data_IF_163929023329
#
_entry.id   IF_163929023329
#
_cell.length_a   1.000
_cell.length_b   1.000
_cell.length_c   1.000
_cell.angle_alpha   90.00
_cell.angle_beta   90.00
_cell.angle_gamma   90.00
#
_symmetry.space_group_name_H-M   'P 1'
#
loop_
_entity.id
_entity.type
_entity.pdbx_description
1 polymer ?
#
# COMPACT_ATOMS: atom_id res chain seq x y z
N UNK A 1 2.27 -36.95 9.70
CA UNK A 1 1.73 -35.54 9.04
C UNK A 1 0.33 -35.46 8.79
N UNK A 2 -0.39 -36.35 8.10
CA UNK A 2 -1.91 -36.94 8.36
C UNK A 2 -2.43 -36.85 9.62
N UNK A 3 -1.60 -37.60 10.70
CA UNK A 3 -1.35 -37.93 11.80
C UNK A 3 -2.01 -36.49 12.54
N UNK A 4 -1.30 -35.25 12.22
CA UNK A 4 -1.08 -34.27 12.79
C UNK A 4 -2.41 -34.12 12.30
N UNK A 5 -3.02 -33.66 11.05
CA UNK A 5 -4.11 -33.64 10.50
C UNK A 5 -5.70 -34.12 11.09
N UNK A 6 -5.56 -34.96 11.93
CA UNK A 6 -6.13 -35.88 12.00
C UNK A 6 -6.67 -35.49 13.03
N UNK A 7 -5.58 -35.45 14.27
CA UNK A 7 -5.76 -34.92 16.00
C UNK A 7 -5.55 -33.45 15.80
N UNK A 8 -6.29 -32.77 14.68
CA UNK A 8 -6.24 -31.09 15.01
C UNK A 8 -7.39 -31.20 15.85
N UNK A 9 -8.38 -31.06 15.71
CA UNK A 9 -9.45 -31.55 15.96
C UNK A 9 -9.92 -31.67 17.68
N UNK A 10 -8.93 -32.22 18.14
CA UNK A 10 -8.56 -32.72 19.83
C UNK A 10 -8.03 -31.71 20.47
N UNK A 11 -7.54 -30.68 19.77
CA UNK A 11 -6.42 -29.76 20.68
C UNK A 11 -7.33 -28.96 20.88
N UNK A 12 -6.62 -28.26 22.47
CA UNK A 12 -8.09 -26.80 22.87
C UNK A 12 -7.71 -25.87 21.83
N UNK A 13 -7.11 -25.69 20.85
CA UNK A 13 -6.72 -24.61 20.57
C UNK A 13 -6.72 -24.64 19.05
N UNK A 14 -7.01 -24.10 18.07
CA UNK A 14 -6.80 -23.97 16.47
C UNK A 14 -5.33 -24.16 16.36
N UNK A 15 -5.70 -25.17 14.90
CA UNK A 15 -4.12 -25.47 13.93
C UNK A 15 -4.24 -24.85 13.06
N UNK A 16 -3.85 -24.06 11.75
CA UNK A 16 -4.20 -24.14 10.61
C UNK A 16 -2.78 -24.98 9.45
N UNK A 17 -1.90 -25.16 10.18
CA UNK A 17 -0.68 -26.44 9.58
C UNK A 17 0.48 -26.38 10.80
N UNK A 18 1.33 -26.80 10.21
CA UNK A 18 2.68 -27.05 11.13
C UNK A 18 3.54 -26.21 10.18
N UNK A 19 4.77 -25.88 11.33
CA UNK A 19 5.88 -25.53 11.02
C UNK A 19 7.20 -26.13 10.65
N UNK A 20 7.29 -26.42 9.45
CA UNK A 20 8.54 -27.43 8.64
C UNK A 20 9.93 -26.52 9.42
N UNK A 21 10.76 -26.61 9.96
CA UNK A 21 11.90 -26.35 9.96
C UNK A 21 13.48 -27.10 10.00
N UNK A 22 14.55 -26.16 9.35
CA UNK A 22 15.86 -26.76 9.45
C UNK A 22 16.22 -26.90 10.65
N UNK A 23 16.50 -28.13 11.59
CA UNK A 23 17.05 -28.34 12.85
C UNK A 23 18.29 -27.44 13.39
N UNK A 24 18.97 -27.60 12.19
CA UNK A 24 20.57 -27.30 12.71
C UNK A 24 20.90 -25.63 12.62
N UNK A 25 21.26 -25.29 13.56
CA UNK A 25 21.10 -23.91 13.36
C UNK A 25 22.45 -23.26 12.16
N UNK A 26 23.59 -23.99 12.14
CA UNK A 26 24.53 -23.53 10.99
C UNK A 26 23.92 -23.36 9.38
N UNK A 27 23.08 -24.01 9.27
CA UNK A 27 22.23 -24.09 8.01
C UNK A 27 21.28 -22.90 7.93
N UNK A 28 20.43 -22.83 9.35
CA UNK A 28 19.97 -21.93 9.27
C UNK A 28 20.25 -20.32 8.90
N UNK A 29 21.43 -20.04 9.66
CA UNK A 29 22.36 -18.95 9.20
C UNK A 29 22.80 -18.49 7.30
N UNK A 30 23.24 -19.70 7.43
CA UNK A 30 23.63 -19.83 5.81
C UNK A 30 22.64 -19.53 5.11
N UNK A 31 21.25 -20.02 5.06
CA UNK A 31 19.97 -19.95 4.51
C UNK A 31 19.72 -18.40 4.21
N UNK A 32 19.76 -18.21 5.82
CA UNK A 32 19.74 -16.57 6.04
C UNK A 32 18.15 -15.99 5.78
N UNK A 33 17.54 -14.96 5.57
CA UNK A 33 16.11 -14.29 5.65
C UNK A 33 15.75 -13.28 3.84
N UNK A 34 14.74 -13.72 3.37
CA UNK A 34 14.39 -12.41 2.38
C UNK A 34 13.76 -11.13 2.68
N UNK A 35 12.91 -10.59 2.17
CA UNK A 35 12.67 -9.15 2.97
C UNK A 35 11.13 -9.31 4.07
N UNK A 36 10.52 -10.88 3.65
CA UNK A 36 9.19 -11.19 4.23
C UNK A 36 9.09 -12.34 5.09
N UNK A 37 10.44 -13.49 4.95
CA UNK A 37 10.08 -14.77 5.36
C UNK A 37 11.83 -15.30 5.33
N UNK A 38 12.07 -16.44 6.75
CA UNK A 38 13.48 -16.95 6.65
C UNK A 38 13.34 -18.03 5.29
N UNK A 39 14.17 -18.38 5.15
CA UNK A 39 14.51 -19.49 3.77
C UNK A 39 14.55 -21.09 4.26
N UNK A 40 15.05 -21.06 5.74
CA UNK A 40 14.94 -21.95 6.33
C UNK A 40 14.04 -22.55 7.58
N UNK A 41 12.66 -22.19 7.03
CA UNK A 41 11.17 -22.33 7.45
C UNK A 41 10.25 -22.01 6.48
N UNK A 42 9.48 -22.92 6.32
CA UNK A 42 7.84 -22.96 5.87
C UNK A 42 6.82 -23.17 6.46
N UNK A 43 5.81 -22.53 6.62
CA UNK A 43 4.38 -22.46 7.06
C UNK A 43 3.72 -23.87 6.15
N UNK A 44 3.91 -24.83 6.26
CA UNK A 44 2.51 -26.20 5.54
C UNK A 44 1.37 -25.87 6.40
N UNK A 45 0.81 -25.53 5.05
CA UNK A 45 -0.97 -25.17 6.12
C UNK A 45 -1.81 -26.58 5.33
N UNK A 46 -2.57 -27.05 6.39
CA UNK A 46 -3.75 -27.57 5.83
C UNK A 46 -4.46 -27.51 4.62
N UNK A 47 -4.74 -27.92 4.16
CA UNK A 47 -5.92 -28.30 3.00
C UNK A 47 -7.12 -26.86 3.47
N UNK A 48 -7.56 -25.99 2.69
CA UNK A 48 -8.31 -25.12 3.49
C UNK A 48 -9.58 -25.99 2.97
N UNK A 49 -10.61 -25.04 3.92
CA UNK A 49 -12.31 -25.73 3.69
C UNK A 49 -12.93 -25.28 2.81
N UNK A 50 -12.99 -25.91 1.77
CA UNK A 50 -13.98 -25.98 1.05
C UNK A 50 -15.87 -25.82 1.29
N UNK A 51 -16.74 -24.98 0.85
CA UNK A 51 -17.78 -24.99 1.14
C UNK A 51 -18.54 -24.25 -0.10
N UNK A 52 -19.68 -25.03 -0.49
CA UNK A 52 -20.65 -24.47 -1.97
C UNK A 52 -21.77 -23.48 -1.23
N UNK A 53 -21.66 -22.64 -2.24
CA UNK A 53 -22.84 -21.19 -2.24
C UNK A 53 -23.54 -21.61 -3.10
N UNK A 54 -24.45 -20.34 -3.53
CA UNK A 54 -25.06 -19.90 -4.38
C UNK A 54 -24.69 -18.69 -4.86
N UNK A 55 -23.93 -17.86 -6.05
CA UNK A 55 -23.80 -16.65 -6.33
C UNK A 55 -25.12 -16.07 -6.83
N UNK A 56 -25.30 -15.23 -5.90
CA UNK A 56 -26.61 -14.38 -6.36
C UNK A 56 -26.26 -13.07 -6.76
N UNK A 57 -25.06 -12.36 -6.76
CA UNK A 57 -24.75 -11.04 -7.66
C UNK A 57 -22.85 -10.94 -7.89
N UNK A 58 -23.02 -9.84 -8.56
CA UNK A 58 -21.42 -9.30 -8.72
C UNK A 58 -20.81 -8.13 -8.90
N UNK A 59 -20.62 -7.92 -7.55
CA UNK A 59 -20.14 -5.91 -7.33
C UNK A 59 -19.36 -5.89 -8.09
N UNK A 60 -18.84 -4.56 -8.93
CA UNK A 60 -17.98 -4.03 -9.97
C UNK A 60 -17.18 -3.38 -9.42
N UNK A 61 -16.05 -3.70 -7.64
CA UNK A 61 -15.62 -2.65 -7.23
C UNK A 61 -14.31 -1.52 -7.71
N UNK A 62 -14.49 -0.67 -7.50
CA UNK A 62 -13.41 0.31 -8.33
C UNK A 62 -12.26 0.81 -7.52
N UNK A 63 -11.13 0.09 -7.60
CA UNK A 63 -9.83 0.21 -6.01
C UNK A 63 -9.12 1.87 -6.65
N UNK A 64 -8.87 1.86 -5.78
CA UNK A 64 -7.55 3.20 -5.57
C UNK A 64 -6.89 3.69 -7.22
N UNK A 65 -6.22 2.92 -7.96
CA UNK A 65 -5.53 2.60 -8.69
C UNK A 65 -6.62 2.57 -9.98
N UNK A 66 -8.42 2.78 -10.14
CA UNK A 66 -8.83 2.35 -10.82
C UNK A 66 -9.03 1.32 -11.37
N UNK A 67 -8.63 -0.17 -10.53
CA UNK A 67 -9.12 -1.59 -11.11
C UNK A 67 -10.07 -2.04 -10.59
N UNK A 68 -10.98 -2.39 -11.44
CA UNK A 68 -12.16 -2.98 -11.43
C UNK A 68 -12.22 -4.28 -11.37
N UNK A 69 -12.41 -4.83 -9.81
CA UNK A 69 -12.45 -5.66 -9.14
C UNK A 69 -14.04 -6.57 -8.98
N UNK A 70 -13.86 -7.78 -9.72
CA UNK A 70 -15.44 -8.54 -9.96
C UNK A 70 -15.18 -8.94 -8.12
N UNK A 71 -16.68 -8.97 -7.65
CA UNK A 71 -16.77 -9.64 -5.94
C UNK A 71 -18.19 -9.77 -6.08
N UNK A 72 -18.39 -11.36 -6.13
CA UNK A 72 -19.31 -12.61 -5.58
C UNK A 72 -20.21 -12.21 -4.41
N UNK A 73 -21.45 -11.71 -4.83
CA UNK A 73 -22.14 -11.52 -3.23
C UNK A 73 -23.48 -12.81 -3.47
N UNK A 74 -23.07 -13.63 -2.32
CA UNK A 74 -23.67 -15.18 -2.49
C UNK A 74 -23.87 -15.15 -1.44
N UNK A 75 -25.01 -16.30 -1.10
CA UNK A 75 -25.98 -16.85 -0.15
C UNK A 75 -24.65 -17.10 1.21
N UNK A 76 -25.35 -16.84 2.67
CA UNK A 76 -24.51 -16.59 3.44
C UNK A 76 -23.95 -17.72 3.91
N UNK A 77 -22.59 -18.37 4.09
CA UNK A 77 -21.96 -19.89 4.72
C UNK A 77 -20.77 -19.60 5.89
N UNK A 78 -20.72 -20.49 6.09
CA UNK A 78 -19.83 -20.56 7.42
C UNK A 78 -18.71 -21.11 6.72
N UNK A 79 -17.56 -20.62 6.88
CA UNK A 79 -16.27 -20.97 6.62
C UNK A 79 -15.33 -20.45 7.70
N UNK A 80 -14.33 -21.19 7.90
CA UNK A 80 -13.59 -21.64 9.28
C UNK A 80 -14.15 -20.41 9.98
N UNK A 81 -15.33 -21.00 10.78
CA UNK A 81 -15.71 -20.35 11.66
C UNK A 81 -16.30 -18.87 11.80
N UNK A 82 -16.71 -18.23 10.46
CA UNK A 82 -16.78 -17.06 9.77
C UNK A 82 -18.28 -16.90 8.99
N UNK A 83 -18.97 -16.07 9.43
CA UNK A 83 -20.13 -16.30 8.17
C UNK A 83 -18.84 -15.13 7.40
N UNK A 84 -19.40 -15.85 5.62
CA UNK A 84 -19.13 -15.24 4.58
C UNK A 84 -20.09 -14.96 3.59
N UNK A 85 -20.42 -13.69 3.09
CA UNK A 85 -21.59 -13.52 2.59
C UNK A 85 -20.59 -12.41 0.67
N UNK A 86 -19.46 -12.54 1.08
CA UNK A 86 -18.43 -12.51 -0.39
C UNK A 86 -17.74 -12.99 -0.67
N UNK A 87 -16.94 -12.84 -1.95
CA UNK A 87 -15.60 -13.94 -2.21
C UNK A 87 -14.98 -13.12 -3.19
N UNK A 88 -13.94 -12.82 -3.47
CA UNK A 88 -12.92 -12.08 -4.41
C UNK A 88 -13.33 -13.23 -5.60
N UNK A 89 -13.99 -12.46 -6.92
CA UNK A 89 -13.46 -13.27 -8.19
C UNK A 89 -12.37 -13.19 -9.11
N UNK A 90 -11.38 -12.24 -8.31
CA UNK A 90 -9.62 -11.93 -8.79
C UNK A 90 -9.81 -10.93 -10.31
N UNK A 91 -10.89 -11.46 -11.14
CA UNK A 91 -10.96 -10.60 -12.66
C UNK A 91 -11.78 -11.13 -13.51
N UNK A 92 -12.34 -10.76 -14.56
CA UNK A 92 -13.08 -11.01 -15.53
C UNK A 92 -12.28 -12.39 -16.15
N UNK A 93 -11.43 -11.86 -16.42
CA UNK A 93 -10.23 -13.40 -17.36
C UNK A 93 -10.43 -14.47 -16.29
N UNK A 94 -10.25 -14.71 -14.66
CA UNK A 94 -10.24 -15.96 -14.13
C UNK A 94 -12.24 -16.23 -13.70
N UNK A 95 -12.89 -15.15 -14.09
CA UNK A 95 -14.45 -15.59 -14.39
C UNK A 95 -14.60 -16.41 -15.88
N UNK A 96 -14.36 -16.03 -16.85
CA UNK A 96 -14.47 -16.65 -18.06
C UNK A 96 -14.05 -18.07 -18.26
N UNK A 97 -12.59 -17.95 -17.26
CA UNK A 97 -11.71 -19.10 -17.92
C UNK A 97 -12.70 -20.49 -16.55
N UNK A 98 -13.19 -20.48 -15.55
CA UNK A 98 -13.72 -20.78 -14.47
C UNK A 98 -15.41 -21.36 -15.14
N UNK A 99 -15.70 -20.58 -16.41
CA UNK A 99 -16.78 -20.53 -17.11
C UNK A 99 -17.88 -20.05 -15.46
N UNK A 100 -17.72 -18.86 -14.91
CA UNK A 100 -18.75 -18.55 -13.40
C UNK A 100 -19.74 -17.60 -14.58
N UNK A 101 -21.16 -18.07 -13.46
CA UNK A 101 -22.19 -17.83 -14.08
C UNK A 101 -22.91 -16.97 -12.52
N UNK A 102 -24.22 -15.86 -13.51
CA UNK A 102 -24.67 -15.83 -12.09
C UNK A 102 -26.02 -16.71 -11.68
N UNK A 103 -26.22 -16.94 -10.29
CA UNK A 103 -26.90 -18.66 -10.03
C UNK A 103 -26.45 -19.40 -9.94
N UNK A 104 -25.19 -19.52 -10.36
CA UNK A 104 -24.57 -20.66 -10.21
C UNK A 104 -24.18 -21.21 -8.63
N UNK A 105 -23.83 -22.65 -8.69
CA UNK A 105 -23.34 -22.92 -7.13
C UNK A 105 -22.06 -22.85 -7.09
N UNK A 106 -21.31 -22.15 -6.88
CA UNK A 106 -20.34 -21.82 -6.38
C UNK A 106 -19.17 -22.94 -5.19
N UNK A 107 -18.04 -23.07 -5.33
CA UNK A 107 -17.00 -23.83 -4.29
C UNK A 107 -16.66 -22.45 -3.90
N UNK A 108 -16.46 -22.27 -2.59
CA UNK A 108 -15.77 -20.83 -2.16
C UNK A 108 -14.23 -21.16 -0.85
N UNK A 109 -13.65 -20.69 -0.77
CA UNK A 109 -12.56 -20.97 0.32
C UNK A 109 -11.56 -20.23 0.89
N UNK A 110 -11.44 -20.17 1.79
CA UNK A 110 -10.01 -18.78 2.68
C UNK A 110 -8.96 -19.13 2.35
N UNK A 111 -7.86 -18.77 1.16
CA UNK A 111 -6.26 -18.23 1.49
C UNK A 111 -6.06 -17.70 3.12
N UNK A 112 -5.51 -18.36 3.49
CA UNK A 112 -4.93 -18.56 5.12
C UNK A 112 -5.87 -18.52 5.82
N UNK A 113 -7.21 -18.72 5.32
CA UNK A 113 -8.19 -18.74 6.73
C UNK A 113 -8.87 -17.44 6.42
N UNK A 114 -8.34 -16.44 6.15
CA UNK A 114 -8.18 -15.14 5.94
C UNK A 114 -9.38 -14.56 4.86
N UNK A 115 -8.91 -14.59 3.21
CA UNK A 115 -9.53 -13.53 2.40
C UNK A 115 -10.37 -14.79 1.58
N UNK A 116 -11.57 -14.84 1.52
CA UNK A 116 -12.28 -15.97 0.87
C UNK A 116 -12.53 -14.94 -0.36
N UNK A 117 -12.21 -16.76 -1.48
CA UNK A 117 -11.92 -16.26 -3.04
C UNK A 117 -13.00 -17.57 -3.76
N UNK A 118 -13.44 -17.43 -4.61
CA UNK A 118 -14.24 -18.16 -5.47
C UNK A 118 -13.23 -19.41 -6.46
N UNK A 119 -13.39 -20.72 -5.74
CA UNK A 119 -12.27 -21.63 -6.55
C UNK A 119 -12.91 -21.82 -7.86
N UNK A 120 -13.99 -22.55 -7.83
CA UNK A 120 -14.94 -22.60 -9.49
C UNK A 120 -16.29 -23.03 -9.27
N UNK A 121 -16.98 -23.68 -10.20
CA UNK A 121 -18.48 -23.55 -9.94
C UNK A 121 -18.54 -25.60 -10.16
N UNK A 122 -19.78 -25.51 -9.24
CA UNK A 122 -20.47 -26.97 -9.02
C UNK A 122 -21.14 -27.29 -10.46
N UNK A 123 -20.16 -27.71 -11.93
CA UNK A 123 -21.02 -27.83 -13.08
C UNK A 123 -22.67 -28.39 -13.28
N UNK A 124 -22.57 -29.51 -12.26
CA UNK A 124 -23.18 -30.46 -12.24
C UNK A 124 -24.45 -29.90 -11.43
N UNK A 125 -24.61 -28.87 -10.73
CA UNK A 125 -25.66 -28.18 -10.48
C UNK A 125 -26.09 -26.97 -10.67
N UNK A 126 -25.68 -26.40 -12.30
CA UNK A 126 -26.03 -25.78 -13.16
C UNK A 126 -27.48 -25.38 -13.03
N UNK A 127 -28.37 -24.33 -12.98
CA UNK A 127 -29.67 -24.41 -13.51
C UNK A 127 -29.74 -23.91 -14.66
N UNK A 128 -30.55 -23.92 -15.94
CA UNK A 128 -31.09 -23.89 -17.07
C UNK A 128 -31.10 -21.89 -17.04
N UNK A 129 -31.21 -21.28 -15.83
CA UNK A 129 -30.97 -19.64 -15.91
C UNK A 129 -29.65 -19.38 -15.10
N UNK A 130 -28.80 -20.01 -15.67
CA UNK A 130 -27.58 -19.27 -14.94
C UNK A 130 -26.96 -18.61 -16.52
N UNK A 131 -26.75 -16.76 -16.02
CA UNK A 131 -25.98 -16.22 -16.48
C UNK A 131 -25.31 -15.56 -16.49
N UNK A 132 -24.44 -15.55 -17.82
CA UNK A 132 -23.01 -15.04 -18.23
C UNK A 132 -23.00 -13.44 -17.36
N UNK A 133 -21.70 -13.86 -16.65
CA UNK A 133 -21.54 -12.14 -16.00
C UNK A 133 -20.80 -11.17 -17.19
N UNK A 134 -21.44 -9.87 -17.36
CA UNK A 134 -21.06 -9.13 -18.71
C UNK A 134 -20.09 -8.36 -17.40
N UNK A 135 -18.61 -7.97 -18.31
CA UNK A 135 -17.92 -7.04 -17.38
C UNK A 135 -18.30 -5.95 -17.94
N UNK A 136 -18.37 -4.52 -16.74
CA UNK A 136 -18.64 -3.44 -17.10
C UNK A 136 -17.77 -2.63 -18.53
N UNK A 137 -18.91 -1.64 -19.32
CA UNK A 137 -17.91 -1.56 -20.64
C UNK A 137 -17.26 0.26 -20.12
N UNK A 138 -18.14 0.81 -19.25
CA UNK A 138 -17.86 1.76 -18.50
C UNK A 138 -17.01 2.12 -17.38
N UNK A 139 -16.73 2.72 -16.68
CA UNK A 139 -16.40 2.52 -14.82
C UNK A 139 -18.07 2.45 -14.41
N UNK A 140 -17.93 1.35 -13.16
CA UNK A 140 -19.35 1.47 -12.61
C UNK A 140 -19.59 2.64 -12.03
N UNK A 141 -18.61 3.69 -11.57
CA UNK A 141 -18.99 4.66 -10.80
C UNK A 141 -18.73 6.35 -10.99
N UNK A 142 -18.81 5.98 -12.49
CA UNK A 142 -18.45 7.50 -12.81
C UNK A 142 -18.29 7.80 -14.47
N UNK A 143 -19.09 6.44 -14.83
CA UNK A 143 -18.97 6.30 -16.32
C UNK A 143 -18.20 6.69 -17.56
N UNK A 144 -16.86 6.82 -16.52
CA UNK A 144 -15.52 7.06 -17.76
C UNK A 144 -14.78 5.75 -18.22
N UNK A 145 -14.05 5.93 -19.45
CA UNK A 145 -13.43 5.53 -20.10
C UNK A 145 -12.28 4.06 -19.16
N UNK A 146 -12.71 2.55 -19.55
CA UNK A 146 -12.16 1.70 -19.28
C UNK A 146 -11.57 1.26 -20.38
N UNK A 147 -9.78 0.83 -19.36
CA UNK A 147 -8.50 0.26 -20.40
C UNK A 147 -8.61 -1.37 -19.79
N UNK A 148 -8.30 -2.01 -20.77
CA UNK A 148 -8.24 -3.76 -20.38
C UNK A 148 -6.45 -3.83 -20.32
N UNK A 149 -6.43 -4.71 -19.53
CA UNK A 149 -4.85 -4.65 -19.29
C UNK A 149 -4.71 -6.26 -20.32
N UNK A 150 -3.91 -7.08 -21.10
CA UNK A 150 -3.85 -8.54 -20.96
C UNK A 150 -2.61 -9.16 -20.29
N UNK A 151 -2.53 -10.38 -20.13
CA UNK A 151 -1.86 -10.98 -19.41
C UNK A 151 0.03 -10.34 -19.26
N UNK A 152 0.32 -10.11 -18.02
CA UNK A 152 1.91 -10.24 -18.04
C UNK A 152 2.58 -11.26 -18.70
N UNK A 153 3.33 -11.23 -19.47
CA UNK A 153 3.95 -12.02 -20.42
C UNK A 153 4.07 -12.51 -22.01
N UNK A 154 2.66 -12.03 -22.28
CA UNK A 154 1.72 -11.75 -23.85
C UNK A 154 1.43 -11.35 -24.15
N UNK A 155 2.25 -9.87 -25.20
CA UNK A 155 1.34 -9.03 -25.70
C UNK A 155 0.73 -9.42 -26.80
N UNK A 156 1.07 -10.24 -27.05
CA UNK A 156 0.12 -11.27 -28.41
C UNK A 156 -1.22 -11.50 -28.56
N UNK A 157 -1.21 -11.95 -26.93
CA UNK A 157 -2.83 -12.08 -26.30
C UNK A 157 -3.69 -11.04 -26.07
N UNK A 158 -3.08 -9.91 -26.11
CA UNK A 158 -3.43 -8.55 -25.95
C UNK A 158 -4.91 -8.13 -26.37
N UNK A 159 -5.73 -9.14 -27.23
CA UNK A 159 -6.98 -9.17 -27.67
C UNK A 159 -7.87 -10.12 -27.27
N UNK A 160 -7.76 -10.84 -26.53
CA UNK A 160 -8.74 -12.33 -25.84
C UNK A 160 -9.10 -12.09 -25.03
N UNK A 161 -10.25 -12.01 -24.87
CA UNK A 161 -11.04 -11.37 -23.12
C UNK A 161 -10.86 -12.48 -22.38
N UNK A 162 -10.48 -13.49 -22.83
CA UNK A 162 -10.14 -15.13 -21.66
C UNK A 162 -9.27 -14.81 -21.12
N UNK A 163 -7.98 -13.96 -21.44
CA UNK A 163 -6.88 -13.42 -20.76
C UNK A 163 -6.79 -12.20 -19.85
N UNK A 164 -7.97 -11.47 -20.00
CA UNK A 164 -8.29 -10.39 -19.62
C UNK A 164 -7.75 -10.31 -17.59
N UNK A 165 -6.26 -9.69 -17.38
CA UNK A 165 -6.05 -9.73 -16.09
C UNK A 165 -6.44 -8.40 -14.90
N UNK A 166 -6.53 -7.12 -15.93
CA UNK A 166 -7.04 -6.43 -15.00
C UNK A 166 -7.93 -5.69 -16.14
N UNK A 167 -9.13 -5.00 -15.47
CA UNK A 167 -9.61 -3.63 -16.28
C UNK A 167 -9.89 -2.79 -15.27
N UNK A 168 -9.77 -1.45 -16.15
CA UNK A 168 -9.17 -0.29 -15.01
C UNK A 168 -10.02 0.82 -15.83
N UNK A 169 -10.68 1.36 -15.01
CA UNK A 169 -11.02 3.44 -14.90
C UNK A 169 -9.86 4.16 -15.12
N UNK A 170 -9.82 4.82 -16.14
CA UNK A 170 -8.49 6.22 -16.45
C UNK A 170 -8.59 7.35 -16.05
N UNK A 171 -10.04 7.74 -15.49
CA UNK A 171 -10.24 8.65 -14.71
C UNK A 171 -9.65 8.87 -13.36
N UNK A 172 -8.94 9.75 -13.15
CA UNK A 172 -7.89 9.53 -12.15
C UNK A 172 -8.68 11.00 -10.75
N UNK A 173 -9.87 11.14 -11.30
CA UNK A 173 -11.04 12.05 -10.40
C UNK A 173 -12.03 11.51 -10.33
N UNK A 174 -12.41 9.71 -10.47
CA UNK A 174 -13.05 9.61 -10.22
C UNK A 174 -13.48 8.72 -8.58
N UNK A 175 -14.82 9.44 -8.35
CA UNK A 175 -15.25 9.81 -7.01
C UNK A 175 -14.96 8.29 -5.95
N UNK A 176 -14.76 7.18 -6.66
CA UNK A 176 -14.36 5.12 -6.02
C UNK A 176 -12.74 6.12 -5.77
N UNK A 177 -12.27 6.26 -7.13
CA UNK A 177 -10.85 5.95 -6.81
C UNK A 177 -10.49 6.97 -5.77
N UNK A 178 -10.99 8.45 -5.80
CA UNK A 178 -10.72 9.45 -4.57
C UNK A 178 -10.94 8.97 -3.59
N UNK A 179 -12.00 8.42 -3.36
CA UNK A 179 -12.11 7.63 -1.93
C UNK A 179 -11.50 6.73 -1.41
N UNK A 180 -10.97 5.81 -1.80
CA UNK A 180 -9.42 4.68 -1.65
C UNK A 180 -8.86 5.49 -1.50
N UNK A 181 -8.11 6.40 -2.70
CA UNK A 181 -6.52 7.35 -2.32
C UNK A 181 -6.88 8.26 -1.44
N UNK A 182 -7.63 8.63 -0.49
CA UNK A 182 -8.03 9.68 0.35
C UNK A 182 -7.51 8.48 1.71
N UNK A 183 -8.32 8.00 1.98
CA UNK A 183 -7.66 6.29 2.77
C UNK A 183 -6.83 6.35 2.60
N UNK A 184 -5.99 5.85 1.68
CA UNK A 184 -4.55 5.55 1.27
C UNK A 184 -3.73 6.69 1.81
N UNK A 185 -3.98 7.76 1.13
CA UNK A 185 -3.21 9.22 1.47
C UNK A 185 -2.99 8.80 2.83
N UNK A 186 -3.73 8.80 4.02
CA UNK A 186 -3.90 9.05 5.31
C UNK A 186 -3.12 7.86 6.11
N UNK A 187 -2.79 7.12 5.18
CA UNK A 187 -1.93 5.88 5.72
C UNK A 187 -0.33 5.98 6.56
N UNK A 188 -0.41 5.04 7.44
CA UNK A 188 1.14 5.35 7.92
C UNK A 188 2.47 5.49 7.45
N UNK A 189 2.09 4.52 6.32
CA UNK A 189 3.29 5.08 5.40
C UNK A 189 3.24 5.72 3.95
N UNK A 190 2.40 6.47 4.32
CA UNK A 190 1.72 7.61 3.90
C UNK A 190 2.16 9.25 4.10
N UNK A 191 1.24 9.61 4.45
CA UNK A 191 0.96 10.89 5.16
C UNK A 191 0.86 10.80 6.58
N UNK A 192 0.62 9.96 7.01
CA UNK A 192 0.34 9.22 8.67
C UNK A 192 -0.70 10.33 9.30
N UNK A 193 -1.61 10.13 8.54
CA UNK A 193 -2.58 10.95 9.45
C UNK A 193 -4.03 10.20 10.45
N UNK A 194 -3.60 10.13 11.20
CA UNK A 194 -4.35 9.39 12.67
C UNK A 194 -5.63 10.13 12.83
N UNK A 195 -6.80 9.60 12.41
CA UNK A 195 -7.97 9.42 12.88
C UNK A 195 -8.55 9.99 11.37
N UNK A 196 -8.29 9.63 10.15
CA UNK A 196 -8.63 9.89 8.82
C UNK A 196 -8.64 8.37 8.19
N UNK A 197 -9.29 7.80 8.99
CA UNK A 197 -9.90 6.15 8.45
C UNK A 197 -10.80 6.17 7.71
N UNK A 198 -10.95 5.01 7.07
CA UNK A 198 -12.30 4.28 6.02
C UNK A 198 -13.39 4.80 6.09
N UNK A 199 -13.64 5.00 8.30
CA UNK A 199 -15.42 5.32 8.63
C UNK A 199 -15.44 6.65 8.45
N UNK A 200 -14.51 7.52 8.38
CA UNK A 200 -14.09 9.00 8.88
C UNK A 200 -14.38 9.67 7.27
N UNK A 201 -13.67 9.06 6.83
CA UNK A 201 -13.54 9.41 4.88
C UNK A 201 -14.72 9.03 4.37
N UNK A 202 -15.22 8.08 4.63
CA UNK A 202 -17.08 7.77 4.06
C UNK A 202 -18.12 9.00 4.93
N UNK A 203 -18.14 9.00 6.63
CA UNK A 203 -18.74 9.95 6.84
C UNK A 203 -18.51 11.22 6.32
N UNK A 204 -17.40 11.85 6.21
CA UNK A 204 -16.98 12.98 5.58
C UNK A 204 -17.53 13.20 4.30
N UNK A 205 -17.05 12.26 3.82
CA UNK A 205 -17.99 12.61 2.00
C UNK A 205 -19.51 12.15 2.14
N UNK A 206 -20.20 11.65 2.81
CA UNK A 206 -21.51 11.27 3.07
C UNK A 206 -21.92 13.10 3.29
N UNK A 207 -21.02 13.79 3.82
CA UNK A 207 -21.99 15.28 4.09
C UNK A 207 -22.45 16.08 3.27
N UNK A 208 -22.23 15.32 1.43
CA UNK A 208 -21.97 16.42 0.97
C UNK A 208 -23.39 15.28 -0.39
N UNK A 209 -23.66 14.24 0.49
CA UNK A 209 -24.83 13.64 -0.32
C UNK A 209 -26.25 14.14 0.11
N UNK A 210 -27.29 14.07 -1.06
CA UNK A 210 -28.56 14.56 -0.56
C UNK A 210 -28.83 14.24 0.84
N UNK A 211 -30.27 15.23 1.52
CA UNK A 211 -30.41 14.85 2.85
C UNK A 211 -30.98 13.77 3.04
N UNK A 212 -31.95 13.25 2.13
CA UNK A 212 -33.03 12.31 2.43
C UNK A 212 -32.14 11.18 1.75
N UNK A 213 -30.56 10.88 1.38
CA UNK A 213 -30.11 9.80 1.15
C UNK A 213 -29.79 8.61 2.38
N UNK A 214 -30.21 7.67 1.97
CA UNK A 214 -30.09 6.50 3.30
C UNK A 214 -28.67 6.12 3.83
N UNK A 215 -28.06 6.43 3.04
CA UNK A 215 -26.24 6.29 3.46
C UNK A 215 -25.96 7.42 4.97
N UNK A 216 -26.61 9.15 4.73
CA UNK A 216 -26.18 9.80 5.80
C UNK A 216 -26.76 9.23 7.14
N UNK A 217 -28.16 8.64 7.32
CA UNK A 217 -27.77 7.84 8.51
C UNK A 217 -27.16 6.73 8.97
N UNK A 218 -26.86 5.94 7.54
CA UNK A 218 -26.19 4.76 7.89
C UNK A 218 -24.90 5.06 8.53
N UNK A 219 -24.19 5.88 7.93
CA UNK A 219 -23.25 6.65 8.55
C UNK A 219 -22.84 6.95 9.97
N UNK A 220 -24.16 7.32 10.17
CA UNK A 220 -24.37 8.24 11.13
C UNK A 220 -23.95 9.85 10.94
N UNK A 221 -23.93 10.19 9.64
CA UNK A 221 -24.02 11.88 9.66
C UNK A 221 -25.57 12.61 10.50
N UNK A 222 -25.99 13.20 10.50
CA UNK A 222 -26.79 14.16 11.45
C UNK A 222 -27.59 15.13 9.88
N UNK A 223 -28.85 15.37 9.91
CA UNK A 223 -29.23 15.67 9.18
C UNK A 223 -29.21 17.16 8.92
N UNK A 224 -28.81 18.05 9.79
CA UNK A 224 -28.08 19.24 9.97
C UNK A 224 -26.87 19.74 9.89
N UNK A 225 -25.73 18.50 10.07
CA UNK A 225 -24.34 18.14 9.79
C UNK A 225 -24.20 19.24 8.04
N UNK A 226 -23.44 20.64 8.11
CA UNK A 226 -23.15 21.04 7.08
C UNK A 226 -21.92 19.95 5.96
N UNK A 227 -22.12 20.38 4.68
CA UNK A 227 -21.52 19.66 3.88
C UNK A 227 -19.71 19.80 4.34
N UNK A 228 -18.91 18.93 3.91
CA UNK A 228 -17.52 18.99 4.05
C UNK A 228 -16.77 18.40 3.06
N UNK A 229 -16.38 19.10 2.36
CA UNK A 229 -15.05 18.76 1.04
C UNK A 229 -14.60 17.91 1.27
N UNK A 230 -14.78 17.06 0.93
CA UNK A 230 -13.67 15.49 0.76
C UNK A 230 -13.43 14.66 -1.24
N UNK A 231 -13.28 15.77 -1.36
CA UNK A 231 -13.21 15.44 -3.24
C UNK A 231 -11.62 15.23 -3.82
N UNK A 232 -10.76 15.85 -2.71
CA UNK A 232 -9.37 16.19 -3.27
C UNK A 232 -8.71 16.18 -2.28
N UNK A 233 -7.39 15.23 -2.19
CA UNK A 233 -6.20 15.24 -1.52
C UNK A 233 -5.95 16.78 -1.01
N UNK A 234 -5.95 18.05 -1.41
CA UNK A 234 -5.79 19.15 -0.54
C UNK A 234 -6.98 19.52 0.06
N UNK A 235 -7.97 19.13 -0.15
CA UNK A 235 -9.08 19.31 0.96
C UNK A 235 -9.08 18.46 2.37
N UNK A 236 -8.02 17.60 2.75
CA UNK A 236 -7.58 17.02 3.56
C UNK A 236 -6.96 17.96 4.70
N UNK A 237 -5.77 19.17 3.97
CA UNK A 237 -5.42 20.18 4.69
C UNK A 237 -6.47 21.40 4.97
N UNK A 238 -7.60 21.56 4.23
CA UNK A 238 -8.45 22.30 4.15
C UNK A 238 -9.71 21.97 6.07
N UNK A 239 -9.85 20.75 6.07
CA UNK A 239 -10.30 20.14 6.88
C UNK A 239 -10.64 21.04 8.10
N UNK A 240 -9.44 21.78 9.01
CA UNK A 240 -9.56 22.45 9.76
C UNK A 240 -10.11 23.92 9.79
N UNK A 241 -10.72 24.37 8.44
CA UNK A 241 -11.94 25.20 8.52
C UNK A 241 -13.20 24.92 8.75
N UNK A 242 -13.79 23.21 8.93
CA UNK A 242 -14.58 22.48 9.08
C UNK A 242 -14.98 22.09 10.38
N UNK A 243 -13.69 22.46 11.18
CA UNK A 243 -13.90 21.89 12.79
C UNK A 243 -15.26 21.90 13.22
N UNK A 244 -15.82 23.18 13.16
CA UNK A 244 -17.58 22.86 13.62
C UNK A 244 -18.36 21.50 12.88
N UNK A 245 -18.37 21.44 12.30
CA UNK A 245 -19.08 20.19 11.20
C UNK A 245 -18.32 19.24 11.74
N UNK A 246 -17.16 19.29 11.46
CA UNK A 246 -16.82 18.05 12.08
C UNK A 246 -16.99 17.21 13.55
N UNK A 247 -17.06 18.46 14.60
CA UNK A 247 -17.66 17.68 15.57
C UNK A 247 -19.27 17.24 15.74
N UNK A 248 -20.14 17.73 14.89
CA UNK A 248 -21.52 16.91 14.68
C UNK A 248 -21.59 15.69 14.28
N UNK A 249 -20.34 14.88 13.52
CA UNK A 249 -20.90 14.06 13.03
C UNK A 249 -20.32 12.60 14.44
N UNK A 250 -21.10 11.71 14.25
CA UNK A 250 -21.07 10.80 14.72
C UNK A 250 -19.69 9.82 15.40
N UNK A 251 -19.77 9.73 16.27
CA UNK A 251 -18.02 9.49 17.49
C UNK A 251 -16.98 10.62 16.69
N UNK A 252 -17.23 11.38 16.94
CA UNK A 252 -16.06 12.56 16.17
C UNK A 252 -16.26 13.47 17.22
N UNK A 253 -16.06 13.39 18.78
CA UNK A 253 -15.53 14.32 20.16
C UNK A 253 -14.61 14.92 19.98
N UNK A 254 -15.02 16.36 20.63
CA UNK A 254 -13.42 17.20 20.40
C UNK A 254 -11.93 16.25 20.37
N UNK A 255 -11.62 15.60 21.45
CA UNK A 255 -10.42 14.83 21.27
C UNK A 255 -9.85 14.01 19.90
N UNK A 256 -10.78 13.52 19.64
CA UNK A 256 -10.29 13.59 18.19
C UNK A 256 -10.40 14.03 16.83
N UNK A 257 -11.33 15.15 16.95
CA UNK A 257 -11.01 16.05 16.19
C UNK A 257 -9.95 16.82 16.16
N UNK A 258 -9.55 17.23 17.63
CA UNK A 258 -7.84 17.69 17.71
C UNK A 258 -7.04 17.19 17.01
N UNK A 259 -7.22 15.46 17.72
CA UNK A 259 -6.12 14.83 16.69
C UNK A 259 -5.78 14.78 15.76
N UNK A 260 -7.19 14.82 14.93
CA UNK A 260 -7.06 14.75 13.51
C UNK A 260 -6.46 15.91 12.68
N UNK A 261 -7.16 16.90 13.36
CA UNK A 261 -6.21 18.55 12.97
C UNK A 261 -5.04 18.33 13.13
N UNK A 262 -4.40 18.19 14.03
CA UNK A 262 -3.06 18.12 14.90
C UNK A 262 -2.24 17.25 13.66
N UNK A 263 -2.79 15.72 13.67
CA UNK A 263 -2.58 14.96 12.94
C UNK A 263 -1.80 15.64 11.21
N UNK A 264 -3.35 16.10 10.56
CA UNK A 264 -3.47 16.78 9.28
C UNK A 264 -2.17 18.33 9.36
N UNK A 265 -2.04 18.80 10.04
CA UNK A 265 -0.88 20.02 10.29
C UNK A 265 0.36 19.07 10.42
N UNK A 266 0.88 18.31 10.89
CA UNK A 266 1.99 17.63 11.31
C UNK A 266 2.28 17.08 9.78
N UNK A 267 1.09 16.30 8.85
CA UNK A 267 1.78 15.85 8.15
C UNK A 267 2.20 16.55 6.80
N UNK A 268 1.82 17.96 7.07
CA UNK A 268 2.46 18.83 5.65
C UNK A 268 4.15 18.87 5.72
N UNK A 269 4.61 18.27 6.40
CA UNK A 269 6.00 18.41 6.71
C UNK A 269 6.69 17.01 6.30
N UNK A 270 5.99 15.77 5.71
CA UNK A 270 6.36 14.87 5.39
C UNK A 270 7.10 14.65 4.37
N UNK A 271 7.62 15.51 3.09
CA UNK A 271 7.76 15.59 1.81
C UNK A 271 7.56 14.97 1.08
N UNK A 272 8.20 15.22 0.19
CA UNK A 272 7.95 14.58 -1.13
C UNK A 272 7.25 13.07 -1.67
N UNK A 273 8.68 12.26 -1.01
CA UNK A 273 8.40 10.73 -0.96
C UNK A 273 7.03 10.01 -0.60
N UNK A 274 6.51 10.71 0.51
CA UNK A 274 4.99 10.27 1.12
C UNK A 274 4.18 10.91 0.43
N UNK A 275 4.14 11.95 0.00
CA UNK A 275 3.00 12.63 -1.00
C UNK A 275 2.89 11.51 -1.99
N UNK A 276 3.94 11.27 -2.90
CA UNK A 276 4.04 10.57 -3.94
C UNK A 276 3.76 8.69 -3.31
N UNK A 277 4.07 8.60 -2.05
CA UNK A 277 3.61 7.19 -2.09
C UNK A 277 2.02 7.21 -1.25
N UNK A 278 1.54 8.36 -1.40
CA UNK A 278 -0.02 8.56 -0.72
C UNK A 278 -1.04 8.77 -1.92
N UNK A 279 -0.49 9.63 -3.19
CA UNK A 279 -1.39 9.66 -4.01
C UNK A 279 -1.82 8.50 -4.82
N UNK A 280 -1.17 7.35 -4.79
CA UNK A 280 -2.25 5.81 -5.38
C UNK A 280 -1.49 6.64 -7.20
N UNK A 281 0.05 6.88 -7.16
CA UNK A 281 0.03 6.85 -8.13
C UNK A 281 0.15 5.54 -8.96
N UNK A 282 -0.19 4.49 -10.20
CA UNK A 282 0.12 3.90 -10.65
C UNK A 282 1.38 3.08 -11.09
N UNK A 283 2.20 2.66 -10.77
CA UNK A 283 3.29 1.99 -10.18
C UNK A 283 4.37 2.70 -9.73
N UNK A 284 4.07 3.61 -8.70
CA UNK A 284 4.51 4.25 -7.41
C UNK A 284 3.83 3.78 -6.27
N UNK A 285 4.93 2.97 -5.75
CA UNK A 285 4.74 2.52 -4.07
C UNK A 285 5.76 3.20 -3.09
N UNK A 286 5.49 2.75 -1.80
CA UNK A 286 6.49 3.60 -0.88
C UNK A 286 7.80 3.51 -1.68
N UNK A 287 8.22 2.49 -2.04
CA UNK A 287 9.92 1.97 -2.38
C UNK A 287 10.22 3.20 -3.88
N UNK A 288 9.30 2.88 -4.54
CA UNK A 288 9.21 3.84 -5.67
C UNK A 288 9.02 4.84 -5.25
N UNK A 289 8.34 5.85 -4.67
CA UNK A 289 8.46 6.92 -4.22
C UNK A 289 9.73 7.62 -3.72
N UNK A 290 10.37 6.55 -2.65
CA UNK A 290 11.54 6.74 -1.49
C UNK A 290 12.33 6.94 -2.87
N UNK A 291 12.33 6.24 -3.68
CA UNK A 291 13.77 5.78 -4.79
C UNK A 291 13.78 7.01 -5.85
N UNK A 292 12.94 7.99 -6.48
CA UNK A 292 12.19 8.59 -6.59
C UNK A 292 12.76 10.24 -5.94
N UNK A 293 12.67 10.19 -4.71
CA UNK A 293 12.35 11.25 -4.23
C UNK A 293 14.18 11.42 -3.47
N UNK A 294 14.97 10.25 -3.71
CA UNK A 294 16.54 10.48 -3.76
C UNK A 294 17.22 10.94 -4.66
N UNK A 295 15.94 11.50 -6.28
CA UNK A 295 17.15 11.44 -7.56
C UNK A 295 16.64 12.68 -7.71
N UNK A 296 15.61 13.29 -7.33
CA UNK A 296 14.93 14.72 -7.28
C UNK A 296 14.66 15.35 -6.36
N UNK A 297 15.19 16.67 -6.01
CA UNK A 297 15.52 17.65 -4.70
C UNK A 297 13.90 17.70 -4.51
N UNK A 298 13.06 17.93 -5.38
CA UNK A 298 11.89 18.18 -5.57
C UNK A 298 10.50 18.12 -6.29
N UNK A 299 9.40 18.82 -5.91
CA UNK A 299 8.56 18.11 -7.11
C UNK A 299 8.63 18.82 -8.03
N UNK A 300 8.82 19.81 -8.67
CA UNK A 300 9.46 20.70 -9.87
C UNK A 300 10.47 19.97 -10.47
N UNK A 301 11.58 19.66 -10.04
CA UNK A 301 12.41 18.47 -10.55
C UNK A 301 12.03 17.43 -10.98
N UNK A 302 11.11 16.76 -10.19
CA UNK A 302 10.64 15.71 -11.08
C UNK A 302 9.45 15.90 -12.15
N UNK A 303 9.13 16.69 -11.91
CA UNK A 303 8.24 17.54 -13.39
C UNK A 303 8.73 17.65 -14.13
N UNK A 304 10.06 18.21 -14.35
CA UNK A 304 10.77 18.95 -15.76
C UNK A 304 11.45 17.30 -16.32
N UNK A 305 11.59 16.61 -15.42
CA UNK A 305 12.31 15.13 -15.69
C UNK A 305 11.30 14.64 -17.07
N UNK A 306 12.60 14.40 -18.18
CA UNK A 306 12.07 13.46 -19.16
C UNK A 306 12.01 11.98 -18.92
N UNK A 307 11.19 11.50 -19.40
CA UNK A 307 10.78 10.29 -19.58
C UNK A 307 11.98 8.89 -18.84
N UNK A 308 12.77 9.00 -19.85
CA UNK A 308 13.60 8.28 -20.12
C UNK A 308 14.44 8.61 -18.26
N UNK A 309 14.85 9.93 -17.67
CA UNK A 309 15.34 9.93 -16.45
C UNK A 309 14.60 9.29 -15.42
N UNK A 310 13.24 8.92 -15.50
CA UNK A 310 12.46 8.05 -14.80
C UNK A 310 12.58 6.40 -14.64
N UNK A 311 13.36 5.92 -15.82
CA UNK A 311 13.61 4.34 -16.37
C UNK A 311 15.48 4.24 -16.61
N UNK A 312 16.18 4.33 -15.91
CA UNK A 312 17.64 4.67 -16.06
C UNK A 312 18.47 3.22 -16.61
N UNK A 313 17.88 2.77 -16.08
CA UNK A 313 17.90 0.76 -15.98
C UNK A 313 17.78 0.70 -17.46
N UNK A 314 16.51 0.65 -17.73
CA UNK A 314 15.85 0.32 -18.88
C UNK A 314 16.15 1.20 -20.36
N UNK A 315 16.38 2.45 -19.92
CA UNK A 315 17.29 3.46 -21.10
C UNK A 315 18.74 2.80 -21.09
N UNK A 316 19.20 2.19 -20.77
CA UNK A 316 21.00 1.58 -20.80
C UNK A 316 21.12 0.77 -21.42
N UNK A 317 19.88 -0.45 -21.53
CA UNK A 317 19.54 -1.25 -21.99
C UNK A 317 19.05 -1.48 -23.33
N UNK A 318 18.08 -0.03 -23.58
CA UNK A 318 17.60 -0.31 -25.36
C UNK A 318 18.77 0.14 -26.29
N UNK A 319 18.13 0.13 -27.26
CA UNK A 319 19.22 0.17 -28.28
C UNK A 319 19.74 1.64 -28.58
N UNK A 320 21.09 2.13 -29.72
CA UNK A 320 21.30 3.16 -29.59
C UNK A 320 20.18 4.02 -30.59
N UNK A 321 19.74 3.80 -31.37
CA UNK A 321 18.56 4.71 -31.56
C UNK A 321 17.56 4.89 -30.73
N UNK A 322 16.91 3.96 -30.09
CA UNK A 322 16.18 4.12 -29.07
C UNK A 322 15.83 5.22 -28.10
N UNK A 323 17.87 4.80 -27.70
CA UNK A 323 18.42 6.49 -26.91
C UNK A 323 18.18 7.35 -27.23
N UNK A 324 18.94 7.50 -28.67
CA UNK A 324 18.99 9.02 -29.54
C UNK A 324 17.31 9.56 -29.75
N UNK A 325 16.39 8.86 -30.06
CA UNK A 325 15.33 9.39 -29.72
C UNK A 325 14.29 9.80 -28.48
N UNK A 326 14.89 9.54 -27.29
CA UNK A 326 14.40 9.63 -25.99
C UNK A 326 15.53 10.90 -25.54
N UNK A 327 16.47 10.90 -25.89
CA UNK A 327 17.24 11.95 -25.14
C UNK A 327 18.26 12.52 -25.81
N UNK A 328 18.13 12.41 -27.46
CA UNK A 328 18.89 13.17 -28.53
C UNK A 328 20.48 12.57 -28.35
N UNK A 329 20.24 11.75 -27.66
CA UNK A 329 22.12 11.07 -27.13
C UNK A 329 22.07 9.61 -27.62
N UNK A 330 23.18 8.99 -28.52
CA UNK A 330 23.05 7.27 -28.39
C UNK A 330 24.28 6.66 -27.52
N UNK A 331 24.29 7.94 -26.38
CA UNK A 331 25.23 7.63 -25.24
C UNK A 331 24.67 6.76 -24.10
N UNK A 332 24.79 6.05 -23.31
CA UNK A 332 24.01 6.09 -22.39
C UNK A 332 24.66 6.61 -21.07
N UNK A 333 23.46 6.77 -20.14
CA UNK A 333 23.38 7.06 -18.73
C UNK A 333 25.17 6.79 -18.05
N UNK A 334 25.69 7.60 -17.59
CA UNK A 334 26.95 7.61 -16.96
C UNK A 334 25.66 6.89 -15.52
N UNK A 335 25.32 7.97 -15.09
CA UNK A 335 24.87 8.00 -13.81
C UNK A 335 23.44 6.97 -13.31
N UNK A 336 24.06 5.83 -13.53
CA UNK A 336 22.86 4.55 -13.20
C UNK A 336 22.46 4.70 -11.46
N UNK A 337 20.72 5.33 -11.28
CA UNK A 337 19.96 4.95 -10.16
C UNK A 337 19.35 4.12 -10.22
N UNK A 338 18.56 4.06 -9.76
CA UNK A 338 17.67 2.87 -9.26
C UNK A 338 16.12 4.01 -9.01
N UNK A 339 15.22 3.87 -9.76
CA UNK A 339 13.70 4.84 -9.36
C UNK A 339 12.78 3.66 -9.11
N UNK A 340 12.99 2.05 -9.68
CA UNK A 340 11.98 1.10 -9.52
C UNK A 340 11.08 0.89 -10.93
N UNK A 341 11.53 2.22 -12.20
CA UNK A 341 10.26 2.02 -13.02
C UNK A 341 11.46 1.64 -14.22
N UNK A 342 10.37 0.95 -14.95
CA UNK A 342 11.19 0.38 -16.48
C UNK A 342 10.58 0.64 -17.60
N UNK A 343 10.36 0.51 -18.71
CA UNK A 343 10.20 0.69 -19.96
C UNK A 343 8.72 0.78 -20.20
N UNK A 344 7.80 -0.09 -19.57
CA UNK A 344 6.45 0.07 -19.55
C UNK A 344 5.78 1.21 -18.50
N UNK A 345 6.29 1.12 -17.28
CA UNK A 345 5.87 1.67 -16.05
C UNK A 345 6.28 3.49 -16.07
N UNK A 346 7.70 3.64 -16.55
CA UNK A 346 7.90 5.09 -16.53
C UNK A 346 7.11 6.08 -17.44
N UNK A 347 6.77 5.57 -18.18
CA UNK A 347 5.95 6.48 -19.31
C UNK A 347 4.50 6.41 -18.91
N UNK A 348 3.55 5.72 -18.23
CA UNK A 348 2.75 6.04 -17.56
C UNK A 348 2.43 6.73 -16.49
N UNK A 349 3.97 6.39 -15.73
CA UNK A 349 4.16 7.61 -14.68
C UNK A 349 4.34 8.83 -14.62
N UNK A 350 5.15 9.18 -15.89
CA UNK A 350 5.46 10.44 -16.62
C UNK A 350 4.03 10.91 -17.01
N UNK A 351 3.15 10.60 -17.82
CA UNK A 351 2.16 10.76 -18.22
C UNK A 351 0.68 11.21 -17.54
N UNK A 352 1.34 10.80 -15.74
CA UNK A 352 0.34 11.04 -15.31
C UNK A 352 0.91 12.17 -14.50
N UNK A 353 2.07 12.18 -14.01
CA UNK A 353 2.45 13.01 -13.44
C UNK A 353 2.32 15.28 -14.54
N UNK A 354 2.38 15.20 -15.82
CA UNK A 354 1.51 16.18 -16.92
C UNK A 354 0.44 15.70 -16.67
N UNK A 355 -0.89 14.95 -16.44
CA UNK A 355 -1.69 15.05 -16.08
C UNK A 355 -1.99 16.66 -15.94
N UNK A 356 -3.34 17.29 -16.45
CA UNK A 356 -4.10 18.55 -15.96
C UNK A 356 -4.56 18.22 -13.98
N UNK A 357 -4.83 16.83 -14.38
CA UNK A 357 -5.75 16.59 -12.47
C UNK A 357 -3.87 16.03 -11.61
N UNK A 358 -2.94 15.72 -11.97
CA UNK A 358 -1.83 15.83 -11.34
C UNK A 358 -1.29 17.32 -11.03
N UNK A 359 -1.27 18.36 -12.18
CA UNK A 359 -0.74 19.43 -12.19
C UNK A 359 -1.59 20.62 -10.71
N UNK A 360 -3.14 19.83 -11.18
CA UNK A 360 -3.95 20.69 -10.11
C UNK A 360 -3.52 20.54 -8.54
N UNK A 361 -3.48 19.21 -8.52
CA UNK A 361 -3.49 18.38 -7.22
C UNK A 361 -2.49 18.86 -6.46
N UNK A 362 -1.33 19.23 -6.84
CA UNK A 362 0.46 19.46 -6.47
C UNK A 362 -0.23 20.77 -6.13
N UNK A 363 -0.20 21.65 -7.00
CA UNK A 363 -0.62 23.01 -7.19
C UNK A 363 -1.19 23.27 -5.72
N UNK A 364 -2.67 22.53 -5.85
CA UNK A 364 -3.60 22.99 -4.41
C UNK A 364 -2.88 22.18 -2.99
N UNK A 365 -1.67 21.27 -3.39
CA UNK A 365 -1.46 20.41 -2.14
C UNK A 365 -0.12 22.09 -1.95
N UNK A 366 0.36 22.51 -2.61
CA UNK A 366 1.27 23.74 -2.40
C UNK A 366 0.52 24.70 -1.37
N UNK A 367 -0.37 25.09 -2.28
CA UNK A 367 -1.41 26.13 -1.22
C UNK A 367 -1.59 25.92 -0.04
N UNK A 368 -2.02 24.84 0.23
CA UNK A 368 -2.39 24.39 1.69
C UNK A 368 -0.84 24.00 2.23
N UNK A 369 0.08 24.34 2.21
CA UNK A 369 1.34 24.15 2.38
C UNK A 369 2.20 23.06 2.62
N UNK A 370 2.09 22.20 2.00
CA UNK A 370 2.56 20.39 2.15
C UNK A 370 3.82 21.14 1.74
N UNK A 371 4.80 20.08 2.20
CA UNK A 371 5.83 20.22 1.68
C UNK A 371 6.52 19.18 0.57
N UNK A 372 6.68 19.36 -0.78
CA UNK A 372 7.14 19.21 -1.73
C UNK A 372 8.56 19.12 -2.24
N UNK A 373 9.34 18.85 -1.07
CA UNK A 373 10.60 18.69 -1.07
C UNK A 373 11.19 17.73 -0.86
N UNK A 374 12.37 16.83 -1.24
CA UNK A 374 12.44 15.80 -0.76
C UNK A 374 13.93 15.95 0.39
N UNK A 375 14.04 15.72 1.49
CA UNK A 375 14.95 15.12 2.46
C UNK A 375 15.94 13.86 1.98
N UNK A 376 15.01 13.27 0.95
CA UNK A 376 15.67 11.53 1.09
C UNK A 376 16.88 12.13 -0.22
N UNK A 377 16.73 13.96 -0.68
CA UNK A 377 17.62 13.91 -2.12
C UNK A 377 19.21 13.44 -1.68
N UNK A 378 19.72 12.87 -2.48
CA UNK A 378 21.15 12.75 -2.94
C UNK A 378 21.73 12.88 -3.43
N UNK A 379 22.66 14.06 -3.77
CA UNK A 379 23.32 14.66 -4.54
C UNK A 379 24.35 13.89 -5.50
N UNK A 380 24.40 13.74 -6.74
CA UNK A 380 25.83 12.95 -7.24
C UNK A 380 27.46 13.40 -6.59
N UNK A 381 27.47 14.27 -5.95
CA UNK A 381 28.60 15.15 -5.46
C UNK A 381 29.04 13.98 -3.96
N UNK A 382 27.70 14.10 -3.51
CA UNK A 382 27.34 13.32 -2.26
C UNK A 382 27.24 11.84 -2.46
N UNK A 383 26.73 11.03 -3.40
CA UNK A 383 27.21 10.17 -3.74
C UNK A 383 28.47 9.41 -3.76
N UNK A 384 29.22 10.35 -4.59
CA UNK A 384 30.66 9.70 -5.02
C UNK A 384 31.91 10.43 -3.76
N UNK A 385 31.55 11.17 -3.18
CA UNK A 385 32.38 11.47 -1.99
C UNK A 385 32.26 10.46 -0.60
N UNK A 386 30.96 9.45 -0.67
CA UNK A 386 30.89 8.76 0.52
C UNK A 386 30.35 9.38 1.54
N UNK A 387 30.05 10.67 1.30
CA UNK A 387 29.58 11.61 2.84
C UNK A 387 28.38 10.96 2.79
N UNK A 388 28.00 10.04 3.50
CA UNK A 388 27.18 10.05 4.46
C UNK A 388 26.79 10.69 5.51
N UNK A 389 25.87 11.19 5.71
CA UNK A 389 25.78 12.05 7.04
C UNK A 389 26.62 11.32 7.81
N UNK A 390 26.87 12.55 8.35
CA UNK A 390 28.45 12.46 9.38
C UNK A 390 27.50 11.78 10.98
N UNK A 391 27.29 11.12 10.62
CA UNK A 391 25.91 10.66 12.00
C UNK A 391 26.87 8.96 12.78
N UNK A 392 26.46 8.92 13.30
CA UNK A 392 26.79 7.99 14.41
C UNK A 392 26.27 6.53 13.54
N UNK A 393 25.20 6.56 12.46
CA UNK A 393 24.02 5.55 12.69
C UNK A 393 24.46 5.38 10.55
N UNK A 394 25.50 6.25 10.61
CA UNK A 394 25.97 6.19 8.59
C UNK A 394 26.36 4.56 8.60
N UNK A 395 25.47 3.85 7.46
CA UNK A 395 26.07 2.50 7.29
C UNK A 395 25.59 1.52 7.77
N UNK A 396 25.22 1.69 9.22
CA UNK A 396 24.74 0.96 10.62
C UNK A 396 23.34 0.04 10.11
N UNK A 397 23.61 -1.28 10.35
CA UNK A 397 22.05 -1.82 10.78
C UNK A 397 21.57 -1.36 11.78
N UNK A 398 20.07 -1.07 11.83
CA UNK A 398 20.01 -0.38 13.58
C UNK A 398 18.24 -1.36 13.42
N UNK A 399 18.26 -2.21 15.28
CA UNK A 399 16.79 -2.26 15.18
C UNK A 399 16.19 -1.99 16.22
N UNK A 400 14.86 -1.99 16.13
CA UNK A 400 13.70 -0.75 17.38
C UNK A 400 13.29 -1.82 18.16
N UNK A 401 13.55 -2.17 19.82
CA UNK A 401 12.69 -2.85 20.34
C UNK A 401 11.68 -2.18 21.49
N UNK A 402 11.09 -2.53 22.19
CA UNK A 402 10.12 -1.84 22.84
C UNK A 402 9.34 -0.67 22.70
N UNK A 403 8.71 -0.32 23.68
CA UNK A 403 7.96 0.88 23.91
C UNK A 403 9.07 2.56 24.18
N UNK A 404 8.89 3.43 23.26
CA UNK A 404 9.69 4.02 23.58
C UNK A 404 8.54 5.02 24.14
N UNK A 405 9.65 5.92 24.67
CA UNK A 405 8.63 7.36 25.72
C UNK A 405 8.71 8.64 24.72
N UNK A 406 9.38 8.92 23.84
CA UNK A 406 10.04 10.17 23.33
C UNK A 406 9.70 9.84 21.81
N UNK A 407 9.32 8.31 21.23
CA UNK A 407 9.53 8.59 20.17
C UNK A 407 8.06 7.50 19.56
N UNK A 408 7.86 7.38 18.48
CA UNK A 408 7.32 6.87 17.64
C UNK A 408 8.02 5.83 16.88
N UNK A 409 7.59 4.35 17.03
CA UNK A 409 8.76 3.26 16.04
C UNK A 409 8.82 3.93 14.90
N UNK A 410 7.56 3.88 14.32
CA UNK A 410 7.89 4.45 12.56
C UNK A 410 8.59 5.60 12.46
N UNK A 411 8.39 7.13 13.16
CA UNK A 411 8.98 8.09 12.98
C UNK A 411 10.43 8.07 13.06
N UNK A 412 10.59 7.28 14.40
CA UNK A 412 11.89 6.84 14.67
C UNK A 412 13.06 5.87 13.78
N UNK A 413 12.61 5.06 13.08
CA UNK A 413 12.82 5.07 11.43
C UNK A 413 13.55 5.25 10.64
N UNK A 414 12.15 6.42 10.45
CA UNK A 414 12.69 7.43 9.68
C UNK A 414 13.41 8.33 9.57
N UNK A 415 14.10 8.59 11.13
CA UNK A 415 14.88 9.48 11.56
C UNK A 415 16.15 9.05 10.84
N UNK A 416 16.23 7.28 11.78
CA UNK A 416 17.57 6.72 11.81
C UNK A 416 17.46 6.56 9.95
N UNK A 417 16.65 6.33 9.26
CA UNK A 417 17.17 6.46 7.44
C UNK A 417 17.37 7.53 6.81
N UNK A 418 16.97 8.39 7.47
CA UNK A 418 17.66 9.64 7.16
C UNK A 418 18.82 10.37 7.28
N UNK A 419 19.23 9.92 8.56
CA UNK A 419 20.86 9.59 8.90
C UNK A 419 21.57 8.74 8.55
N UNK A 420 21.13 7.82 7.74
CA UNK A 420 21.76 7.12 7.10
C UNK A 420 22.01 5.59 7.42
N UNK A 421 21.02 5.48 8.42
CA UNK A 421 21.07 3.80 8.74
C UNK A 421 20.07 3.04 7.99
N UNK A 422 20.64 1.89 7.91
CA UNK A 422 19.39 0.91 7.85
C UNK A 422 18.75 -0.32 8.52
N UNK A 423 17.08 -0.19 8.90
CA UNK A 423 16.64 -0.19 9.68
C UNK A 423 15.79 -1.50 9.42
N UNK A 424 15.99 -2.39 10.23
CA UNK A 424 15.65 -3.45 10.61
C UNK A 424 14.72 -4.24 11.30
N UNK A 425 13.36 -5.21 11.56
CA UNK A 425 12.57 -5.61 11.97
C UNK A 425 13.11 -6.66 12.91
N UNK A 426 14.28 -7.22 12.39
CA UNK A 426 14.71 -8.34 12.88
C UNK A 426 16.46 -8.58 13.48
N UNK A 427 16.62 -8.69 15.12
CA UNK A 427 17.96 -9.13 14.91
C UNK A 427 18.37 -10.19 14.61
N UNK A 428 19.87 -9.65 13.40
CA UNK A 428 20.77 -10.56 13.21
C UNK A 428 22.37 -10.45 13.47
N UNK A 429 23.00 -11.37 13.12
CA UNK A 429 24.72 -11.00 12.96
C UNK A 429 25.04 -10.02 12.22
N UNK A 430 24.21 -9.26 11.13
CA UNK A 430 24.17 -8.43 10.95
C UNK A 430 24.16 -7.16 11.44
N UNK A 431 23.51 -7.00 12.51
CA UNK A 431 22.74 -6.05 13.06
C UNK A 431 23.86 -5.54 14.05
N UNK A 432 24.35 -3.72 13.63
CA UNK A 432 25.30 -3.30 14.53
C UNK A 432 24.35 -2.55 15.56
N UNK A 433 23.44 -1.62 15.73
CA UNK A 433 22.84 -1.43 16.68
C UNK A 433 21.31 -2.09 17.32
N UNK A 434 20.80 -2.35 18.28
CA UNK A 434 19.63 -2.43 19.03
C UNK A 434 19.16 -1.30 19.87
N UNK A 435 18.19 -0.53 19.62
CA UNK A 435 17.55 0.58 20.10
C UNK A 435 16.33 0.06 21.05
N UNK A 436 16.99 0.03 22.36
CA UNK A 436 15.68 -1.13 23.67
C UNK A 436 14.67 0.06 24.16
N UNK A 437 13.46 0.28 24.11
CA UNK A 437 12.66 0.87 24.93
C UNK A 437 12.03 -0.17 25.74
N UNK A 438 10.96 0.83 26.69
CA UNK A 438 10.80 -0.08 27.84
C UNK A 438 9.77 -1.81 27.65
N UNK A 439 10.00 -2.71 28.05
CA UNK A 439 9.67 -3.94 27.53
C UNK A 439 10.18 -4.84 26.48
N UNK A 440 11.58 -4.61 25.91
CA UNK A 440 12.36 -4.92 24.69
C UNK A 440 12.44 -6.39 24.35
N UNK A 441 12.04 -7.12 25.33
CA UNK A 441 11.30 -8.91 25.56
C UNK A 441 12.66 -9.46 24.51
N UNK A 442 12.14 -10.45 24.15
CA UNK A 442 13.22 -11.86 23.40
C UNK A 442 13.98 -10.99 22.38
N UNK A 443 13.82 -9.83 22.15
CA UNK A 443 14.96 -9.29 20.58
C UNK A 443 16.35 -8.76 21.55
N UNK A 444 15.88 -8.57 22.65
CA UNK A 444 17.46 -7.81 23.57
C UNK A 444 18.03 -9.21 24.26
N UNK A 445 17.43 -10.03 24.60
CA UNK A 445 18.21 -11.43 24.89
C UNK A 445 18.67 -12.23 23.62
N UNK A 446 18.26 -11.65 22.48
CA UNK A 446 18.84 -12.04 20.96
C UNK A 446 20.25 -11.29 20.50
N UNK A 447 20.15 -10.08 20.70
CA UNK A 447 20.76 -9.07 20.28
C UNK A 447 22.21 -9.31 22.29
N UNK A 448 22.15 -9.47 23.28
CA UNK A 448 23.28 -9.62 23.94
C UNK A 448 23.66 -11.37 23.44
N UNK A 449 23.28 -11.99 23.25
CA UNK A 449 24.07 -13.55 22.86
C UNK A 449 24.57 -13.38 21.20
N UNK A 450 24.56 -12.40 20.79
CA UNK A 450 25.00 -12.06 19.45
C UNK A 450 26.18 -11.08 19.59
N UNK A 451 26.32 -10.29 20.69
CA UNK A 451 27.53 -9.49 21.12
C UNK A 451 26.69 -8.37 19.86
N UNK A 452 25.63 -7.50 19.71
CA UNK A 452 25.19 -7.13 19.33
C UNK A 452 25.36 -5.43 20.13
N UNK A 453 25.81 -4.08 19.86
CA UNK A 453 25.50 -2.88 20.77
C UNK A 453 23.97 -2.69 21.35
N UNK A 454 23.74 -2.65 22.33
CA UNK A 454 22.51 -2.09 22.54
C UNK A 454 22.49 -0.66 23.59
N UNK A 455 21.67 0.09 22.60
CA UNK A 455 21.10 1.59 23.45
C UNK A 455 19.90 1.86 23.50
N UNK A 456 19.89 2.22 24.79
CA UNK A 456 18.68 2.50 25.23
C UNK A 456 18.40 4.08 24.66
N UNK A 457 17.08 4.53 25.60
CA UNK A 457 16.17 5.83 24.83
C UNK A 457 17.34 7.03 25.27
N UNK A 458 18.37 6.82 25.87
CA UNK A 458 19.11 8.29 26.44
C UNK A 458 19.87 8.07 25.63
N UNK A 459 21.04 7.11 25.59
CA UNK A 459 21.97 7.16 24.52
C UNK A 459 21.69 7.23 22.89
N UNK A 460 20.71 6.78 22.58
CA UNK A 460 20.03 7.14 21.22
C UNK A 460 19.83 8.99 21.26
N UNK A 461 19.49 9.42 22.43
CA UNK A 461 19.13 10.86 22.25
C UNK A 461 20.42 12.01 22.00
N UNK A 462 21.32 11.58 22.92
CA UNK A 462 22.64 11.41 23.08
C UNK A 462 23.19 11.60 21.50
N UNK A 463 22.75 10.71 20.53
CA UNK A 463 23.69 10.23 19.21
C UNK A 463 22.97 10.81 18.37
N UNK A 464 21.61 11.40 18.86
CA UNK A 464 20.85 11.95 17.46
C UNK A 464 21.37 13.58 17.64
N UNK A 465 21.02 13.99 16.46
CA UNK A 465 21.68 15.54 16.14
C UNK A 465 20.23 16.34 16.64
N UNK A 466 20.81 17.85 17.30
CA UNK A 466 19.68 18.35 18.09
C UNK A 466 18.37 18.55 17.28
N UNK A 467 18.62 18.53 16.32
CA UNK A 467 16.91 18.88 15.28
C UNK A 467 16.37 18.08 15.03
N UNK A 468 16.74 16.63 15.52
CA UNK A 468 15.41 15.46 15.99
C UNK A 468 15.39 15.02 17.32
N UNK A 469 16.04 16.07 18.21
CA UNK A 469 15.63 15.34 20.21
C UNK A 469 14.21 16.23 19.82
N UNK A 470 13.48 15.33 20.78
CA UNK A 470 12.04 15.97 21.37
C UNK A 470 12.06 17.37 21.91
N UNK A 471 11.26 17.83 21.57
CA UNK A 471 11.54 19.28 22.48
C UNK A 471 11.30 19.41 23.62
#
# INVERSE_FOLDING_TARGET
MEDFATARHDHPYATDGVVVRVDEWALQDQLGVTSKSPRWAIAYKYPAERKTTVLLDVLHQVGKTGKITPRAVMEPVILAGTKVTHATLHNYGQIRKKDIRLGDTIEVEKAGEIIPYVVGVVAAKRGSNAERIVPPASCPECDGTVEIEPPEGDPSQGGDAEFETVRRCVNPECPAQIREKLIWFAGRKQMDIDGLGESTVDQIRATALDQDDPKRAELGVPEECPVIPLNHFADVFELGQHRDALLTLNRMGEKKVDNLLAGIESAKSRGLARVLAGMGIRHVGSSTAKALARVFPDLESLLEAEVWRLMPNAFNTMSADRRKALSGSDAKMDDVYETGLGGGTAPVVHAYLHSPAARDTFRRLAECGVDLTSSDFRSRDSAIAGEAPDSPFTGKTVVLTGTLAHFERTGLSEILESLGARVSGSVSRNTDILIAGEKAGSKLAKAESLGVEVWDEAGLLDALPPEHRPS
#
